data_IF_853838663288
#
_entry.id   IF_853838663288
#
_cell.length_a   1.000
_cell.length_b   1.000
_cell.length_c   1.000
_cell.angle_alpha   90.00
_cell.angle_beta   90.00
_cell.angle_gamma   90.00
#
_symmetry.space_group_name_H-M   'P 1'
#
loop_
_entity.id
_entity.type
_entity.pdbx_description
1 polymer ?
#
# COMPACT_ATOMS: atom_id res chain seq x y z
N UNK A 1 -5.49 21.14 -18.97
CA UNK A 1 -7.69 20.33 -18.97
C UNK A 1 -8.03 21.00 -17.85
N UNK A 2 -7.60 20.11 -16.87
CA UNK A 2 -7.90 20.40 -15.87
C UNK A 2 -7.96 21.75 -14.72
N UNK A 3 -6.74 22.16 -14.69
CA UNK A 3 -6.65 23.79 -14.09
C UNK A 3 -7.44 24.57 -15.07
N UNK A 4 -7.56 24.47 -16.17
CA UNK A 4 -8.32 25.95 -16.56
C UNK A 4 -10.02 25.91 -16.43
N UNK A 5 -10.46 24.46 -15.72
CA UNK A 5 -11.88 24.69 -14.80
C UNK A 5 -11.84 24.66 -13.14
N UNK A 6 -10.30 24.98 -12.68
CA UNK A 6 -10.30 25.17 -11.07
C UNK A 6 -10.33 26.75 -10.78
N UNK A 7 -10.89 26.87 -9.56
CA UNK A 7 -10.60 28.33 -8.99
C UNK A 7 -8.69 28.25 -9.00
N UNK A 8 -8.23 27.17 -8.21
CA UNK A 8 -6.94 27.42 -7.80
C UNK A 8 -6.63 26.07 -8.15
N UNK A 9 -5.22 26.19 -8.86
CA UNK A 9 -4.52 24.77 -8.77
C UNK A 9 -3.29 24.71 -8.04
N UNK A 10 -3.68 23.17 -7.07
CA UNK A 10 -2.37 22.51 -6.48
C UNK A 10 -1.59 21.81 -7.45
N UNK A 11 -0.63 22.57 -7.79
CA UNK A 11 0.47 21.58 -8.38
C UNK A 11 1.25 20.16 -6.79
N UNK A 12 0.91 18.86 -7.56
CA UNK A 12 1.80 18.20 -6.56
C UNK A 12 3.12 18.05 -6.80
N UNK A 13 3.67 18.74 -7.47
CA UNK A 13 5.11 19.00 -7.59
C UNK A 13 6.80 18.39 -7.71
N UNK A 14 5.78 17.10 -8.88
CA UNK A 14 6.69 15.67 -8.66
C UNK A 14 7.52 16.04 -10.05
N UNK A 15 7.15 17.07 -11.06
CA UNK A 15 8.04 17.22 -12.03
C UNK A 15 6.95 16.59 -13.62
N UNK A 16 7.98 16.29 -14.38
CA UNK A 16 7.82 15.01 -15.72
C UNK A 16 8.17 13.80 -15.18
N UNK A 17 7.01 12.40 -14.86
CA UNK A 17 7.59 11.76 -14.99
C UNK A 17 6.77 10.98 -16.29
N UNK A 18 7.99 10.24 -16.93
CA UNK A 18 7.84 10.08 -18.66
C UNK A 18 7.40 8.53 -18.68
N UNK A 19 7.15 7.99 -17.46
CA UNK A 19 6.80 6.18 -16.79
C UNK A 19 5.56 5.85 -17.18
N UNK A 20 4.62 5.48 -18.15
CA UNK A 20 3.36 5.51 -18.13
C UNK A 20 2.70 4.83 -16.37
N UNK A 21 3.89 3.85 -15.69
CA UNK A 21 3.23 3.82 -14.62
C UNK A 21 3.28 4.60 -13.69
N UNK A 22 2.75 5.08 -13.57
CA UNK A 22 3.39 6.40 -12.70
C UNK A 22 3.57 5.63 -10.70
N UNK A 23 4.08 6.00 -10.40
CA UNK A 23 5.02 5.49 -8.92
C UNK A 23 4.72 6.51 -8.06
N UNK A 24 6.17 7.85 -8.31
CA UNK A 24 5.83 8.77 -8.10
C UNK A 24 5.02 9.70 -7.58
N UNK A 25 4.13 9.84 -8.57
CA UNK A 25 3.20 10.89 -8.84
C UNK A 25 1.93 10.39 -7.73
N UNK A 26 2.46 8.99 -7.48
CA UNK A 26 1.12 8.40 -6.43
C UNK A 26 1.32 9.14 -4.57
N UNK A 27 2.48 8.74 -3.99
CA UNK A 27 3.15 9.09 -2.98
C UNK A 27 3.28 10.64 -2.91
N UNK A 28 3.28 11.42 -3.86
CA UNK A 28 2.78 12.80 -3.85
C UNK A 28 2.03 13.25 -3.82
N UNK A 29 0.74 12.61 -4.30
CA UNK A 29 -0.49 13.18 -4.70
C UNK A 29 -0.73 12.62 -3.16
N UNK A 30 -0.67 11.56 -2.45
CA UNK A 30 -1.21 11.42 -1.14
C UNK A 30 -0.33 12.67 -0.02
N UNK A 31 0.74 12.68 0.14
CA UNK A 31 1.79 13.55 0.83
C UNK A 31 0.72 14.63 0.50
N UNK A 32 0.66 15.42 -0.95
CA UNK A 32 0.11 16.57 -0.65
C UNK A 32 -1.33 16.79 -0.18
N UNK A 33 -1.84 15.74 -0.33
CA UNK A 33 -3.33 15.43 0.49
C UNK A 33 -3.59 15.66 1.50
N UNK A 34 -2.54 15.24 2.51
CA UNK A 34 -2.29 15.08 4.13
C UNK A 34 -1.62 16.50 4.38
N UNK A 35 -0.96 17.12 3.20
CA UNK A 35 -0.65 18.75 4.02
C UNK A 35 -1.47 19.67 3.89
N UNK A 36 -2.47 19.41 2.60
CA UNK A 36 -3.95 20.45 2.77
C UNK A 36 -4.20 20.28 3.66
N UNK A 37 -4.89 18.90 3.86
CA UNK A 37 -5.79 18.68 5.08
C UNK A 37 -4.97 19.11 6.78
N UNK A 38 -3.79 18.98 6.98
CA UNK A 38 -3.17 19.64 7.95
C UNK A 38 -3.21 21.04 7.74
N UNK A 39 -2.84 22.60 6.87
CA UNK A 39 -3.12 23.44 6.86
C UNK A 39 -4.19 24.17 7.13
N UNK A 40 -5.84 23.31 6.20
CA UNK A 40 -7.11 23.17 6.55
C UNK A 40 -7.43 22.93 8.27
N UNK A 41 -7.21 22.23 8.82
CA UNK A 41 -7.04 22.20 9.99
C UNK A 41 -6.01 22.84 11.09
N UNK A 42 -4.81 23.46 10.74
CA UNK A 42 -4.68 24.94 11.40
C UNK A 42 -5.26 26.16 11.11
N UNK A 43 -6.04 26.59 9.42
CA UNK A 43 -6.62 27.11 9.84
C UNK A 43 -8.33 27.50 10.25
N UNK A 44 -8.27 25.78 10.66
CA UNK A 44 -9.77 26.34 11.86
C UNK A 44 -9.38 26.01 12.96
N UNK A 45 -8.18 26.18 13.52
CA UNK A 45 -8.11 26.20 15.41
C UNK A 45 -8.39 25.05 15.48
N UNK A 46 -8.44 23.56 14.48
CA UNK A 46 -8.51 22.09 14.66
C UNK A 46 -7.48 21.72 15.18
N UNK A 47 -6.28 22.40 14.77
CA UNK A 47 -4.94 21.64 15.08
C UNK A 47 -3.70 22.39 15.92
N UNK A 48 -3.29 22.60 16.73
CA UNK A 48 -1.88 23.31 17.67
C UNK A 48 -1.03 23.20 16.22
N UNK A 49 0.14 24.26 16.70
CA UNK A 49 1.07 24.31 16.26
C UNK A 49 1.77 23.20 16.52
N UNK A 50 2.26 22.76 17.67
CA UNK A 50 2.90 21.65 18.19
C UNK A 50 1.97 20.26 17.58
N UNK A 51 1.00 20.22 16.86
CA UNK A 51 0.71 19.00 16.48
C UNK A 51 1.20 19.20 15.14
N UNK A 52 0.52 20.45 14.71
CA UNK A 52 1.78 20.46 12.41
C UNK A 52 2.86 20.10 12.97
N UNK A 53 4.29 20.89 14.00
CA UNK A 53 5.23 20.42 13.65
C UNK A 53 5.15 18.60 14.01
N UNK A 54 4.67 18.37 14.91
CA UNK A 54 4.38 16.91 15.28
C UNK A 54 4.27 15.83 13.72
N UNK A 55 3.37 16.07 13.06
CA UNK A 55 3.06 15.51 12.03
C UNK A 55 3.77 16.03 10.50
N UNK A 56 4.06 17.01 10.82
CA UNK A 56 5.49 17.36 10.34
C UNK A 56 6.89 16.12 10.10
N UNK A 57 7.08 16.45 11.47
CA UNK A 57 8.34 15.60 11.43
C UNK A 57 8.09 13.91 11.27
N UNK A 58 6.64 13.88 11.18
CA UNK A 58 6.50 11.81 10.97
C UNK A 58 6.73 12.20 10.03
N UNK A 59 6.12 12.73 8.90
CA UNK A 59 6.56 13.08 7.51
C UNK A 59 7.79 12.69 7.13
N UNK A 60 8.19 13.31 7.45
CA UNK A 60 10.34 13.43 7.43
C UNK A 60 10.90 12.66 7.82
N UNK A 61 10.64 11.66 9.05
CA UNK A 61 11.03 10.15 9.21
C UNK A 61 10.38 9.22 8.33
N UNK A 62 9.42 9.44 7.47
CA UNK A 62 8.97 8.50 7.06
C UNK A 62 9.73 8.34 5.07
N UNK A 63 9.68 9.94 4.86
CA UNK A 63 10.53 10.07 3.89
C UNK A 63 12.42 9.51 4.41
N UNK A 64 12.78 9.71 5.34
CA UNK A 64 14.15 9.48 5.46
C UNK A 64 14.30 7.49 5.67
N UNK A 65 13.10 7.07 5.80
CA UNK A 65 12.81 5.71 5.56
C UNK A 65 12.95 5.02 4.14
N UNK A 66 12.34 5.61 3.22
CA UNK A 66 12.06 5.36 2.38
C UNK A 66 13.24 4.20 0.96
N UNK A 67 14.29 5.05 1.85
CA UNK A 67 15.46 4.17 1.11
C UNK A 67 16.38 2.50 1.31
N UNK A 68 15.64 2.17 3.10
CA UNK A 68 15.78 1.45 3.79
C UNK A 68 14.72 0.24 3.18
N UNK A 69 13.72 1.24 3.19
CA UNK A 69 12.50 0.33 2.76
C UNK A 69 12.63 -0.36 1.08
N UNK A 70 12.96 0.44 0.41
CA UNK A 70 13.76 0.04 -1.25
C UNK A 70 14.43 -1.31 -0.84
N UNK A 71 15.90 -1.20 -0.15
CA UNK A 71 16.77 -2.08 -0.37
C UNK A 71 15.95 -3.39 0.53
N UNK A 72 15.19 -3.47 1.75
CA UNK A 72 14.30 -4.39 2.15
C UNK A 72 13.26 -4.66 1.22
N UNK A 73 12.59 -4.34 0.37
CA UNK A 73 11.58 -4.59 -0.19
C UNK A 73 12.13 -5.53 -1.72
N UNK A 74 13.24 -4.79 -1.90
CA UNK A 74 14.34 -5.21 -2.97
C UNK A 74 14.55 -6.91 -3.08
N UNK A 75 15.12 -7.05 -1.16
CA UNK A 75 15.75 -8.65 -0.89
C UNK A 75 14.69 -9.54 -1.15
N UNK A 76 13.28 -9.21 -0.65
CA UNK A 76 12.46 -10.12 -0.14
C UNK A 76 11.93 -10.15 -2.01
N UNK A 77 11.48 -9.34 -2.44
CA UNK A 77 11.29 -9.56 -4.33
C UNK A 77 12.42 -10.50 -4.55
N UNK A 78 13.56 -10.49 -4.07
CA UNK A 78 14.66 -11.40 -4.94
C UNK A 78 14.65 -12.85 -4.13
N UNK A 79 14.12 -12.64 -2.70
CA UNK A 79 13.91 -14.03 -2.05
C UNK A 79 12.85 -14.70 -2.69
N UNK A 80 11.52 -14.23 -3.63
CA UNK A 80 10.28 -14.83 -3.77
C UNK A 80 9.93 -14.57 -4.66
N UNK A 81 11.16 -14.84 -5.57
CA UNK A 81 11.10 -14.17 -7.17
C UNK A 81 10.17 -15.51 -8.24
N UNK A 82 10.38 -16.71 -7.72
CA UNK A 82 10.29 -17.39 -8.55
C UNK A 82 8.36 -17.72 -8.29
N UNK A 83 7.97 -17.95 -6.78
CA UNK A 83 7.24 -17.77 -7.06
C UNK A 83 6.04 -16.35 -7.08
N UNK A 84 6.68 -15.09 -6.77
CA UNK A 84 6.28 -13.87 -7.83
C UNK A 84 6.43 -13.90 -9.81
N UNK A 85 7.00 -14.50 -9.73
CA UNK A 85 7.18 -14.49 -11.86
C UNK A 85 6.08 -15.80 -12.26
N UNK A 86 6.01 -16.74 -11.21
CA UNK A 86 4.90 -18.19 -11.39
C UNK A 86 3.73 -17.58 -11.18
N UNK A 87 3.51 -16.47 -10.56
CA UNK A 87 1.77 -16.18 -9.46
C UNK A 87 1.16 -15.67 -11.06
N UNK A 88 -0.47 -16.35 -10.94
CA UNK A 88 -1.21 -16.22 -11.80
C UNK A 88 -2.50 -15.52 -11.27
N UNK A 89 -2.14 -15.32 -10.21
CA UNK A 89 -3.88 -14.76 -9.78
C UNK A 89 -3.16 -13.88 -8.58
N UNK A 90 -3.18 -12.67 -8.43
CA UNK A 90 -2.57 -11.94 -6.95
C UNK A 90 -3.80 -11.28 -6.43
N UNK A 91 -4.08 -11.37 -5.24
CA UNK A 91 -4.81 -10.48 -4.35
C UNK A 91 -3.95 -9.89 -3.10
N UNK A 92 -4.70 -8.76 -2.81
CA UNK A 92 -4.17 -8.03 -1.51
C UNK A 92 -5.41 -7.47 -0.86
N UNK A 93 -5.03 -7.68 0.09
CA UNK A 93 -5.81 -7.22 1.27
C UNK A 93 -5.42 -6.11 2.09
N UNK A 94 -6.02 -5.26 2.72
CA UNK A 94 -6.02 -4.25 3.14
C UNK A 94 -7.01 -3.81 3.91
N UNK A 95 -7.00 -2.93 5.26
CA UNK A 95 -8.15 -2.67 6.27
C UNK A 95 -7.60 -1.11 6.70
N UNK A 96 -8.86 -0.38 6.35
CA UNK A 96 -9.28 0.69 6.63
C UNK A 96 -8.33 1.65 5.85
N UNK A 97 -7.63 2.91 6.18
CA UNK A 97 -6.64 3.42 5.65
C UNK A 97 -5.57 2.56 4.10
N UNK A 98 -5.26 1.47 4.79
CA UNK A 98 -4.37 0.48 3.92
C UNK A 98 -5.34 0.00 2.43
N UNK A 99 -6.52 0.06 2.77
CA UNK A 99 -7.61 -0.03 1.35
C UNK A 99 -7.10 0.89 0.23
N UNK A 100 -6.67 2.28 -0.04
CA UNK A 100 -5.69 2.69 -1.16
C UNK A 100 -4.76 1.90 -1.55
N UNK A 101 -4.03 1.39 -0.86
CA UNK A 101 -2.71 0.83 -0.89
C UNK A 101 -3.09 -0.26 -1.64
N UNK A 102 -4.16 -1.24 -1.33
CA UNK A 102 -4.43 -2.20 -1.92
C UNK A 102 -5.07 -2.27 -3.33
N UNK A 103 -5.57 -1.05 -3.16
CA UNK A 103 -6.24 -0.53 -4.54
C UNK A 103 -5.16 0.27 -5.82
N UNK A 104 -3.95 1.02 -5.02
CA UNK A 104 -3.13 0.87 -5.98
C UNK A 104 -1.75 -0.10 -6.11
N UNK A 105 -2.12 -1.38 -5.87
CA UNK A 105 -1.31 -2.36 -5.74
C UNK A 105 -2.14 -3.16 -7.01
N UNK A 106 -3.46 -3.11 -6.97
CA UNK A 106 -4.44 -3.51 -7.90
C UNK A 106 -4.15 -3.21 -9.52
N UNK A 107 -3.39 -1.77 -9.84
CA UNK A 107 -3.74 -0.58 -10.41
C UNK A 107 -2.37 -1.15 -10.97
N UNK A 108 -1.40 -1.45 -9.95
CA UNK A 108 -0.14 -1.19 -10.27
C UNK A 108 0.50 -2.68 -11.25
N UNK A 109 -0.30 -4.05 -10.29
CA UNK A 109 0.27 -5.31 -10.92
C UNK A 109 -0.61 -5.45 -11.95
N UNK A 110 -1.90 -5.01 -12.22
CA UNK A 110 -2.73 -5.07 -13.52
C UNK A 110 -2.14 -4.52 -14.64
N UNK A 111 -1.04 -3.33 -14.55
CA UNK A 111 -0.23 -2.89 -15.50
C UNK A 111 0.94 -3.57 -16.11
N UNK A 112 2.06 -3.81 -14.82
CA UNK A 112 2.89 -4.27 -15.27
C UNK A 112 3.36 -5.74 -15.48
N UNK A 113 2.36 -6.54 -14.23
CA UNK A 113 2.76 -8.07 -14.13
C UNK A 113 1.47 -8.90 -15.36
N UNK A 114 0.54 -7.62 -15.72
CA UNK A 114 -0.70 -8.54 -16.44
C UNK A 114 -0.98 -9.82 -16.29
N UNK A 115 -1.04 -9.73 -14.61
CA UNK A 115 -2.11 -11.26 -14.23
C UNK A 115 -3.36 -10.47 -13.73
N UNK A 116 -4.24 -11.22 -13.82
CA UNK A 116 -5.60 -11.07 -12.70
C UNK A 116 -4.82 -10.76 -11.38
N UNK A 117 -5.25 -9.18 -11.12
CA UNK A 117 -4.62 -8.69 -9.55
C UNK A 117 -5.88 -8.13 -9.31
N UNK A 118 -6.15 -7.83 -7.76
CA UNK A 118 -7.35 -7.40 -7.60
C UNK A 118 -7.13 -6.60 -5.65
N UNK A 119 -7.51 -5.45 -5.34
CA UNK A 119 -7.21 -4.29 -3.94
C UNK A 119 -8.49 -5.47 -3.48
N UNK A 120 -8.64 -5.92 -1.90
CA UNK A 120 -9.87 -5.50 -1.24
C UNK A 120 -9.75 -4.83 0.08
N UNK A 121 -10.77 -4.70 0.64
CA UNK A 121 -10.95 -4.16 1.68
C UNK A 121 -11.02 -5.84 2.38
N UNK A 122 -10.40 -5.90 3.76
CA UNK A 122 -10.47 -6.96 4.28
C UNK A 122 -11.76 -7.78 4.84
N UNK A 123 -12.72 -7.21 4.98
CA UNK A 123 -14.20 -7.77 5.23
C UNK A 123 -14.85 -7.58 3.82
N UNK A 124 -14.87 -6.96 3.15
CA UNK A 124 -15.65 -7.35 1.60
C UNK A 124 -14.79 -8.52 0.97
N UNK A 125 -13.43 -8.68 0.99
CA UNK A 125 -12.59 -10.19 0.79
C UNK A 125 -13.43 -11.19 1.52
N UNK A 126 -14.17 -11.33 2.68
CA UNK A 126 -14.62 -12.67 3.18
C UNK A 126 -15.79 -12.51 3.27
N UNK A 127 -16.45 -11.63 2.33
CA UNK A 127 -18.10 -11.75 1.91
C UNK A 127 -18.71 -12.10 0.33
N UNK A 128 -17.37 -13.03 -0.18
CA UNK A 128 -17.58 -13.87 -1.01
C UNK A 128 -16.03 -14.03 -1.84
N UNK A 129 -15.49 -12.94 -2.53
CA UNK A 129 -14.10 -13.31 -2.90
C UNK A 129 -13.39 -13.92 -2.29
N UNK A 130 -12.79 -14.27 -1.31
CA UNK A 130 -12.45 -15.67 -0.91
C UNK A 130 -13.05 -16.93 -1.00
N UNK A 131 -14.10 -17.06 -1.70
CA UNK A 131 -14.23 -18.56 -2.26
C UNK A 131 -14.24 -18.84 -3.84
N UNK A 132 -13.33 -17.56 -4.68
CA UNK A 132 -12.47 -17.84 -5.66
C UNK A 132 -11.19 -18.29 -5.05
N UNK A 133 -10.63 -18.29 -4.16
CA UNK A 133 -9.40 -18.77 -3.47
C UNK A 133 -8.55 -20.44 -4.02
N UNK A 134 -7.72 -20.48 -4.49
CA UNK A 134 -7.24 -21.63 -5.13
C UNK A 134 -6.34 -21.39 -4.69
N UNK A 135 -4.91 -22.72 -5.80
CA UNK A 135 -3.86 -23.05 -5.27
C UNK A 135 -3.06 -22.03 -6.35
N UNK A 136 -3.87 -21.35 -7.69
CA UNK A 136 -3.01 -20.29 -8.42
C UNK A 136 -2.90 -19.02 -7.63
N UNK A 137 -3.67 -18.74 -6.72
CA UNK A 137 -3.55 -17.65 -5.96
C UNK A 137 -2.22 -17.13 -4.86
N UNK A 138 -1.62 -16.11 -5.16
CA UNK A 138 -0.47 -15.62 -4.24
C UNK A 138 -1.34 -14.02 -4.01
N UNK A 139 -1.08 -14.21 -2.38
CA UNK A 139 -2.01 -13.68 -1.59
C UNK A 139 -1.14 -12.54 -0.63
N UNK A 140 -1.21 -10.95 -0.45
CA UNK A 140 -0.83 -9.90 0.32
C UNK A 140 -1.69 -9.46 1.03
N UNK A 141 -1.27 -9.77 2.20
CA UNK A 141 -2.07 -9.15 3.67
C UNK A 141 -1.10 -8.01 4.07
N UNK A 142 -1.59 -6.76 4.07
CA UNK A 142 -0.83 -5.81 4.33
C UNK A 142 -1.44 -5.50 5.80
N UNK A 143 -0.60 -5.34 6.88
CA UNK A 143 -0.95 -4.38 7.86
C UNK A 143 -0.13 -3.57 8.61
N UNK A 144 -0.37 -2.79 9.03
CA UNK A 144 -0.03 -1.52 9.58
C UNK A 144 0.63 -1.33 10.79
N UNK A 145 -0.49 -2.35 11.76
CA UNK A 145 -0.28 -3.03 13.05
C UNK A 145 -0.58 -4.48 13.13
N UNK A 146 -0.32 -5.14 13.81
CA UNK A 146 -0.79 -6.72 14.06
C UNK A 146 -2.26 -6.80 14.11
N UNK A 147 -2.87 -7.38 12.77
CA UNK A 147 -4.59 -7.78 12.93
C UNK A 147 -4.89 -8.92 13.51
N UNK A 148 -5.42 -9.10 14.55
CA UNK A 148 -5.67 -10.80 14.23
C UNK A 148 -6.52 -10.92 13.38
N UNK A 149 -7.37 -10.63 12.91
CA UNK A 149 -8.58 -10.84 11.26
C UNK A 149 -8.00 -10.81 10.40
N UNK A 150 -6.68 -10.64 10.43
CA UNK A 150 -6.07 -10.46 8.99
C UNK A 150 -5.03 -11.90 9.38
N UNK A 151 -4.64 -11.97 10.45
CA UNK A 151 -3.85 -13.45 10.82
C UNK A 151 -4.88 -14.32 10.51
N UNK A 152 -6.11 -14.62 10.57
CA UNK A 152 -7.13 -15.20 11.15
C UNK A 152 -7.48 -15.88 9.81
N UNK A 153 -7.96 -14.66 8.92
CA UNK A 153 -8.03 -15.06 7.49
C UNK A 153 -6.92 -15.41 6.65
N UNK A 154 -5.56 -14.99 6.92
CA UNK A 154 -4.15 -16.10 6.27
C UNK A 154 -4.27 -17.28 6.44
N UNK A 155 -3.89 -17.71 8.05
CA UNK A 155 -4.40 -18.60 8.29
C UNK A 155 -5.13 -19.83 7.85
N UNK A 156 -6.07 -19.14 7.83
CA UNK A 156 -7.39 -20.04 7.49
C UNK A 156 -7.16 -19.84 5.29
N UNK A 157 -6.55 -19.29 4.75
CA UNK A 157 -6.47 -19.68 3.72
C UNK A 157 -5.15 -20.33 3.38
N UNK A 158 -4.40 -20.28 4.14
CA UNK A 158 -3.05 -20.77 3.52
C UNK A 158 -2.94 -22.40 2.75
N UNK A 159 -3.86 -23.16 3.20
CA UNK A 159 -4.15 -24.85 2.91
C UNK A 159 -4.46 -24.57 1.34
N UNK A 160 -5.12 -23.18 1.02
CA UNK A 160 -6.12 -23.46 -0.19
C UNK A 160 -5.54 -22.95 -1.17
N UNK A 161 -4.25 -21.81 -0.99
CA UNK A 161 -3.83 -21.09 -1.85
C UNK A 161 -2.34 -21.40 -2.12
N UNK A 162 -2.07 -20.91 -3.14
CA UNK A 162 -0.10 -21.02 -3.81
C UNK A 162 0.18 -20.23 -2.24
N UNK A 163 0.37 -19.22 -2.40
CA UNK A 163 1.01 -18.29 -1.12
C UNK A 163 0.66 -17.35 -0.59
N UNK A 164 0.66 -17.27 0.65
CA UNK A 164 0.31 -15.87 1.16
C UNK A 164 1.47 -15.29 1.80
N UNK A 165 1.90 -14.00 1.88
CA UNK A 165 2.62 -13.06 1.78
C UNK A 165 2.23 -11.73 2.96
N UNK A 166 2.92 -11.72 4.45
CA UNK A 166 2.25 -10.52 4.95
C UNK A 166 3.11 -9.21 4.84
N UNK A 167 2.67 -7.93 4.33
CA UNK A 167 3.47 -6.81 4.44
C UNK A 167 3.13 -6.08 5.81
N UNK A 168 4.06 -5.59 6.79
CA UNK A 168 4.19 -5.54 7.85
C UNK A 168 4.85 -3.97 8.49
N UNK A 169 4.01 -3.25 9.34
CA UNK A 169 4.69 -2.18 10.17
C UNK A 169 5.51 -2.86 11.27
N UNK A 170 5.55 -4.23 11.80
CA UNK A 170 5.70 -4.56 12.71
C UNK A 170 6.62 -5.23 12.55
N UNK A 171 7.75 -5.64 13.98
CA UNK A 171 9.06 -6.02 13.85
C UNK A 171 9.40 -7.34 13.77
N UNK A 172 8.33 -8.35 13.48
CA UNK A 172 8.13 -9.73 13.44
C UNK A 172 8.57 -10.08 11.46
N UNK A 173 9.95 -10.67 11.54
CA UNK A 173 10.02 -10.91 10.68
C UNK A 173 10.09 -12.48 10.23
N UNK A 174 9.87 -13.39 9.57
CA UNK A 174 9.89 -14.84 8.79
C UNK A 174 9.74 -14.94 7.67
N UNK A 175 9.94 -16.35 7.03
CA UNK A 175 10.47 -15.92 5.53
C UNK A 175 9.48 -15.74 4.50
N UNK A 176 8.19 -15.08 4.91
CA UNK A 176 6.76 -14.80 4.37
C UNK A 176 6.69 -13.88 4.51
N UNK A 177 7.02 -12.90 5.15
CA UNK A 177 6.59 -11.84 5.92
C UNK A 177 7.89 -10.84 5.79
N UNK A 178 7.36 -9.60 4.99
CA UNK A 178 8.32 -8.23 4.60
C UNK A 178 8.31 -7.34 5.71
N UNK A 179 8.98 -6.81 6.87
CA UNK A 179 8.81 -6.66 8.44
C UNK A 179 9.47 -4.69 7.78
N UNK A 180 8.84 -3.68 7.42
CA UNK A 180 9.61 -2.40 7.36
C UNK A 180 10.07 -1.51 8.25
N UNK A 181 10.04 -1.45 9.10
CA UNK A 181 10.21 -0.76 10.37
C UNK A 181 11.41 -1.24 10.70
#
# INVERSE_FOLDING_TARGET
PIGCASDGVLDINTGIESVGFVTRGFSATVLNLLLIALIIARKQEKASEVEEQHYLAELQRLVAAIPEVIVRTSRFIDRHSETLRSGERFVATGYGALVGVAKEFETKFTETVRVPSSGFELEAYMHGPYLEANARHVMLFIEDTPDARTRALRDYLAPSIGRAFTLTLGDEEDAQTLALN
#
